data_IF_717633529227
#
_entry.id   IF_717633529227
#
_cell.length_a   1.000
_cell.length_b   1.000
_cell.length_c   1.000
_cell.angle_alpha   90.00
_cell.angle_beta   90.00
_cell.angle_gamma   90.00
#
_symmetry.space_group_name_H-M   'P 1'
#
loop_
_entity.id
_entity.type
_entity.pdbx_description
1 polymer ?
#
# COMPACT_ATOMS: atom_id res chain seq x y z
N UNK A 1 30.04 -16.33 20.20
CA UNK A 1 28.89 -15.41 19.31
C UNK A 1 29.24 -15.56 18.62
N UNK A 2 28.32 -16.30 17.51
CA UNK A 2 27.97 -16.24 16.01
C UNK A 2 27.96 -14.96 15.42
N UNK A 3 28.65 -14.80 14.57
CA UNK A 3 28.39 -13.42 13.54
C UNK A 3 26.48 -13.35 13.45
N UNK A 4 26.00 -14.32 13.36
CA UNK A 4 24.49 -14.57 13.04
C UNK A 4 23.60 -14.57 14.00
N UNK A 5 24.16 -14.84 15.34
CA UNK A 5 23.76 -14.58 16.33
C UNK A 5 23.91 -13.31 17.07
N UNK A 6 24.89 -12.72 16.74
CA UNK A 6 25.01 -10.79 17.30
C UNK A 6 24.03 -10.16 15.94
N UNK A 7 23.94 -10.29 14.85
CA UNK A 7 22.65 -9.89 14.22
C UNK A 7 21.62 -9.53 14.58
N UNK A 8 20.98 -10.59 14.83
CA UNK A 8 19.39 -11.00 15.20
C UNK A 8 19.32 -10.19 16.85
N UNK A 9 20.68 -10.53 17.38
CA UNK A 9 20.45 -10.01 18.91
C UNK A 9 20.76 -8.69 19.32
N UNK A 10 21.60 -8.11 18.93
CA UNK A 10 22.18 -6.71 18.60
C UNK A 10 21.84 -5.93 17.96
N UNK A 11 21.63 -6.20 16.57
CA UNK A 11 22.05 -5.14 15.27
C UNK A 11 20.14 -4.98 14.78
N UNK A 12 19.56 -5.98 15.14
CA UNK A 12 18.23 -6.02 14.92
C UNK A 12 17.44 -5.44 15.98
N UNK A 13 17.24 -5.60 17.01
CA UNK A 13 16.93 -4.44 18.05
C UNK A 13 17.35 -2.85 18.36
N UNK A 14 18.37 -3.00 18.09
CA UNK A 14 18.96 -1.44 17.68
C UNK A 14 18.53 -1.13 16.22
N UNK A 15 18.49 -1.53 15.27
CA UNK A 15 17.66 -0.91 13.97
C UNK A 15 16.25 -0.91 13.91
N UNK A 16 15.52 -1.77 14.72
CA UNK A 16 13.74 -1.80 15.20
C UNK A 16 13.22 -0.21 14.35
N UNK A 17 13.71 0.93 15.49
CA UNK A 17 13.18 1.76 15.07
C UNK A 17 13.39 2.59 13.31
N UNK A 18 14.32 2.07 12.45
CA UNK A 18 14.70 2.77 11.70
C UNK A 18 14.12 1.56 10.52
N UNK A 19 13.82 0.44 10.82
CA UNK A 19 13.05 -0.47 10.15
C UNK A 19 11.68 -0.46 9.90
N UNK A 20 11.20 0.28 11.16
CA UNK A 20 9.71 0.61 11.52
C UNK A 20 9.51 1.78 10.30
N UNK A 21 9.89 2.59 10.29
CA UNK A 21 10.04 4.10 9.40
C UNK A 21 10.18 3.28 7.95
N UNK A 22 10.92 2.77 7.69
CA UNK A 22 10.85 2.03 6.57
C UNK A 22 10.01 0.85 6.06
N UNK A 23 9.58 0.44 6.84
CA UNK A 23 8.57 -0.29 6.37
C UNK A 23 7.13 0.43 6.52
N UNK A 24 7.20 1.33 7.28
CA UNK A 24 5.73 1.97 6.92
C UNK A 24 5.64 3.28 5.44
N UNK A 25 7.37 3.49 5.38
CA UNK A 25 7.02 4.33 4.09
C UNK A 25 6.57 3.32 2.89
N UNK A 26 7.69 2.13 3.16
CA UNK A 26 7.39 0.90 1.84
C UNK A 26 5.64 0.93 1.71
N UNK A 27 5.26 0.78 2.62
CA UNK A 27 3.57 0.26 2.89
C UNK A 27 2.78 1.50 2.58
N UNK A 28 3.25 2.44 3.11
CA UNK A 28 2.23 4.05 2.36
C UNK A 28 2.32 4.18 0.72
N UNK A 29 3.82 3.47 0.05
CA UNK A 29 4.41 4.22 -0.78
C UNK A 29 3.47 2.74 -1.47
N UNK A 30 3.74 1.43 -1.57
CA UNK A 30 3.07 -0.06 -2.08
C UNK A 30 1.26 0.27 -2.21
N UNK A 31 0.80 0.61 -0.83
CA UNK A 31 -0.64 0.78 -0.67
C UNK A 31 -1.76 1.88 -1.61
N UNK A 32 -0.76 2.90 -1.93
CA UNK A 32 -1.21 4.50 -2.54
C UNK A 32 -0.88 4.01 -4.22
N UNK A 33 -0.29 3.08 -4.28
CA UNK A 33 0.28 2.60 -6.19
C UNK A 33 -0.69 1.90 -6.76
N UNK A 34 -1.00 3.25 -7.67
CA UNK A 34 -2.24 3.00 -9.06
C UNK A 34 -1.34 2.12 -10.45
N UNK A 35 -0.43 2.97 -10.42
CA UNK A 35 0.69 2.77 -12.30
C UNK A 35 1.06 1.34 -12.16
N UNK A 36 1.66 0.96 -11.41
CA UNK A 36 1.58 -0.63 -11.48
C UNK A 36 1.07 -1.30 -11.29
N UNK A 37 0.09 -1.34 -10.54
CA UNK A 37 -1.43 -2.32 -10.51
C UNK A 37 -2.37 -2.01 -11.86
N UNK A 38 -2.58 -0.64 -12.12
CA UNK A 38 -3.27 -1.14 -14.34
C UNK A 38 -2.44 -1.56 -14.80
N UNK A 39 -0.85 -1.51 -14.87
CA UNK A 39 0.09 -1.89 -16.37
C UNK A 39 0.44 -3.44 -15.87
N UNK A 40 0.45 -4.56 -14.38
CA UNK A 40 0.76 -5.69 -14.06
C UNK A 40 -0.45 -6.49 -13.99
N UNK A 41 -1.72 -6.03 -13.63
CA UNK A 41 -3.06 -6.97 -12.98
C UNK A 41 -3.80 -6.65 -14.60
N UNK A 42 -3.92 -8.09 -14.58
CA UNK A 42 -4.56 -8.70 -15.84
C UNK A 42 -5.87 -9.05 -14.97
N UNK A 43 -7.34 -8.52 -15.11
CA UNK A 43 -8.73 -9.15 -15.18
C UNK A 43 -9.13 -8.16 -13.85
N UNK A 44 -10.38 -8.04 -13.72
CA UNK A 44 -11.40 -7.08 -12.97
C UNK A 44 -10.98 -7.41 -10.98
N UNK A 45 -10.81 -8.74 -11.21
CA UNK A 45 -10.90 -9.37 -9.68
C UNK A 45 -9.74 -9.33 -9.10
N UNK A 46 -8.07 -8.87 -10.10
CA UNK A 46 -6.72 -8.91 -9.43
C UNK A 46 -6.54 -7.42 -8.96
N UNK A 47 -7.15 -6.25 -9.27
CA UNK A 47 -7.10 -4.89 -9.19
C UNK A 47 -7.05 -4.57 -7.42
N UNK A 48 -5.43 -3.66 -7.95
CA UNK A 48 -5.57 -3.09 -6.46
C UNK A 48 -7.07 -2.34 -5.53
N UNK A 49 -7.34 -2.08 -4.43
CA UNK A 49 -8.47 -1.14 -4.10
C UNK A 49 -8.27 0.38 -4.58
N UNK A 50 -7.24 0.47 -5.01
CA UNK A 50 -6.63 1.86 -5.72
C UNK A 50 -6.98 2.08 -7.30
N UNK A 51 -6.69 0.50 -7.51
CA UNK A 51 -6.60 0.30 -9.14
C UNK A 51 -8.19 0.64 -9.41
N UNK A 52 -8.95 0.07 -8.87
CA UNK A 52 -10.19 -0.34 -8.29
C UNK A 52 -11.33 1.19 -8.43
N UNK A 53 -10.37 2.02 -7.75
CA UNK A 53 -11.28 3.24 -7.91
C UNK A 53 -11.37 4.05 -9.33
N UNK A 54 -10.27 3.41 -10.16
CA UNK A 54 -10.84 3.79 -11.47
C UNK A 54 -11.60 3.28 -12.58
N UNK A 55 -12.44 2.37 -11.81
CA UNK A 55 -13.50 2.15 -12.55
C UNK A 55 -15.14 2.97 -12.42
N UNK A 56 -14.60 3.81 -10.97
CA UNK A 56 -15.65 4.85 -10.64
C UNK A 56 -15.64 6.25 -11.81
N UNK A 57 -14.65 6.09 -12.16
CA UNK A 57 -14.48 6.91 -13.39
C UNK A 57 -14.69 6.44 -14.82
N UNK A 58 -15.82 6.39 -15.04
CA UNK A 58 -16.31 5.70 -16.41
C UNK A 58 -16.30 6.45 -17.62
N UNK A 59 -16.17 6.16 -19.09
CA UNK A 59 -15.79 6.92 -20.29
C UNK A 59 -17.60 7.87 -20.45
N UNK A 60 -18.62 7.71 -19.84
CA UNK A 60 -20.03 8.46 -19.59
C UNK A 60 -20.21 8.96 -18.61
N UNK A 61 -19.51 8.91 -17.39
CA UNK A 61 -19.47 9.89 -16.41
C UNK A 61 -18.97 9.13 -15.20
N UNK A 62 -18.86 10.32 -14.23
CA UNK A 62 -17.90 10.15 -12.86
C UNK A 62 -18.54 10.03 -11.61
N UNK A 63 -18.65 9.11 -10.90
CA UNK A 63 -19.77 9.17 -9.90
C UNK A 63 -19.05 8.93 -8.51
N UNK A 64 -18.85 10.73 -8.48
CA UNK A 64 -18.12 11.17 -7.30
C UNK A 64 -18.83 10.03 -5.91
N UNK A 65 -19.58 10.01 -5.51
CA UNK A 65 -20.17 9.91 -4.12
C UNK A 65 -19.65 8.30 -4.07
N UNK A 66 -19.90 7.15 -4.60
CA UNK A 66 -19.61 6.07 -4.25
C UNK A 66 -17.23 6.14 -4.08
N UNK A 67 -17.05 6.86 -5.64
CA UNK A 67 -15.62 7.30 -5.33
C UNK A 67 -15.18 7.90 -4.10
N UNK A 68 -15.77 8.68 -3.69
CA UNK A 68 -15.59 9.33 -2.71
C UNK A 68 -15.47 8.25 -1.07
N UNK A 69 -16.34 7.93 -1.30
CA UNK A 69 -16.40 6.92 0.32
C UNK A 69 -15.84 5.52 -0.09
N UNK A 70 -15.55 5.13 -1.47
CA UNK A 70 -13.79 3.81 -1.57
C UNK A 70 -12.61 4.54 -1.14
N UNK A 71 -12.47 6.05 -1.67
CA UNK A 71 -11.18 6.69 -1.08
C UNK A 71 -11.24 6.65 0.61
N UNK A 72 -12.19 7.19 1.05
CA UNK A 72 -12.32 6.98 2.32
C UNK A 72 -11.95 5.91 3.04
N UNK A 73 -12.53 4.62 3.09
CA UNK A 73 -12.11 3.30 3.26
C UNK A 73 -10.63 3.11 3.13
N UNK A 74 -10.65 3.09 2.06
CA UNK A 74 -9.05 3.39 1.45
C UNK A 74 -7.52 3.74 2.55
N UNK A 75 -8.06 5.22 2.58
CA UNK A 75 -7.58 5.91 3.76
C UNK A 75 -7.31 5.49 5.14
N UNK A 76 -8.15 5.05 5.59
CA UNK A 76 -8.17 4.08 6.72
C UNK A 76 -7.17 2.98 7.19
N UNK A 77 -6.29 2.11 6.74
CA UNK A 77 -5.60 1.67 6.60
C UNK A 77 -4.47 1.89 6.50
N UNK A 78 -4.15 3.39 5.36
CA UNK A 78 -2.79 4.26 5.44
C UNK A 78 -2.83 5.23 6.89
N UNK A 79 -3.94 5.69 7.24
CA UNK A 79 -3.95 6.33 8.29
C UNK A 79 -3.42 5.78 9.42
N UNK A 80 -3.91 4.38 10.00
CA UNK A 80 -3.45 3.69 10.85
C UNK A 80 -2.09 2.87 10.93
#
# INVERSE_FOLDING_TARGET
>A
LTPFGTFWRLILPLAKPGLAVTAFYSFITAWGEVAYASAFLVGDENLTLAGGLQKFVNQYGAQWGPMTAASVLIAIPAAL
#
